data_IF_674445738796
#
_entry.id   IF_674445738796
#
_cell.length_a   1.000
_cell.length_b   1.000
_cell.length_c   1.000
_cell.angle_alpha   90.00
_cell.angle_beta   90.00
_cell.angle_gamma   90.00
#
_symmetry.space_group_name_H-M   'P 1'
#
loop_
_entity.id
_entity.type
_entity.pdbx_description
1 polymer ?
#
# COMPACT_ATOMS: atom_id res chain seq x y z
N UNK A 1 -23.94 -17.60 14.17
CA UNK A 1 -22.55 -17.82 13.97
C UNK A 1 -21.96 -16.88 13.17
N UNK A 2 -21.96 -15.41 13.67
CA UNK A 2 -21.68 -13.86 12.77
C UNK A 2 -20.79 -12.82 13.43
N UNK A 3 -19.86 -13.63 14.00
CA UNK A 3 -19.27 -12.71 15.26
C UNK A 3 -17.69 -12.41 14.72
N UNK A 4 -17.70 -13.22 13.73
CA UNK A 4 -16.22 -13.20 12.64
C UNK A 4 -15.98 -12.20 12.03
N UNK A 5 -16.97 -12.20 11.18
CA UNK A 5 -16.56 -10.98 9.73
C UNK A 5 -16.21 -9.77 10.25
N UNK A 6 -17.35 -8.88 11.48
CA UNK A 6 -17.28 -7.45 12.29
C UNK A 6 -15.62 -7.54 12.78
N UNK A 7 -15.63 -8.48 13.68
CA UNK A 7 -14.09 -8.32 14.50
C UNK A 7 -12.58 -8.45 13.71
N UNK A 8 -13.04 -9.08 12.61
CA UNK A 8 -12.17 -8.63 11.28
C UNK A 8 -11.90 -7.73 10.83
N UNK A 9 -13.25 -6.82 10.67
CA UNK A 9 -13.04 -5.42 10.29
C UNK A 9 -12.82 -4.70 10.98
N UNK A 10 -13.06 -4.59 12.17
CA UNK A 10 -12.39 -3.92 13.33
C UNK A 10 -10.81 -4.01 13.72
N UNK A 11 -10.20 -4.94 13.64
CA UNK A 11 -8.71 -5.55 13.08
C UNK A 11 -8.29 -4.91 12.24
N UNK A 12 -8.59 -5.06 11.35
CA UNK A 12 -8.71 -4.63 9.75
C UNK A 12 -8.48 -2.87 9.81
N UNK A 13 -9.20 -2.19 10.01
CA UNK A 13 -9.42 -0.87 10.44
C UNK A 13 -8.25 -0.48 11.11
N UNK A 14 -7.95 -0.95 12.59
CA UNK A 14 -6.49 -0.59 13.35
C UNK A 14 -5.49 -0.97 12.87
N UNK A 15 -5.53 -1.86 11.57
CA UNK A 15 -4.04 -2.82 11.19
C UNK A 15 -3.99 -1.72 9.95
N UNK A 16 -4.36 -1.52 9.10
CA UNK A 16 -4.11 -1.20 7.97
C UNK A 16 -3.44 0.67 7.65
N UNK A 17 -3.98 1.60 8.65
CA UNK A 17 -3.17 2.55 8.38
C UNK A 17 -1.77 2.22 8.87
N UNK A 18 -0.94 1.81 9.69
CA UNK A 18 -0.04 1.38 10.02
C UNK A 18 0.70 0.26 9.25
N UNK A 19 -0.12 -0.98 8.36
CA UNK A 19 0.51 -1.45 7.16
C UNK A 19 0.60 -0.31 5.94
N UNK A 20 -0.48 0.55 5.55
CA UNK A 20 -0.42 1.38 4.29
C UNK A 20 1.06 2.02 4.31
N UNK A 21 1.21 2.79 5.60
CA UNK A 21 2.23 4.15 5.89
C UNK A 21 3.92 3.06 5.45
N UNK A 22 3.76 1.64 6.02
CA UNK A 22 4.72 1.30 6.21
C UNK A 22 5.11 0.67 4.73
N UNK A 23 4.47 0.30 4.11
CA UNK A 23 4.71 0.20 2.53
C UNK A 23 4.88 1.37 1.66
N UNK A 24 3.84 2.14 2.01
CA UNK A 24 4.49 3.77 1.16
C UNK A 24 5.65 4.03 1.98
N UNK A 25 6.02 3.97 2.84
CA UNK A 25 7.25 4.33 3.39
C UNK A 25 8.64 3.43 2.46
N UNK A 26 8.51 2.25 2.53
CA UNK A 26 9.45 1.81 2.03
C UNK A 26 9.16 1.17 0.19
N UNK A 27 7.89 1.84 -0.35
CA UNK A 27 8.30 1.90 -1.64
C UNK A 27 8.91 3.56 -2.23
N UNK A 28 8.51 4.60 -1.38
CA UNK A 28 9.07 5.92 -1.60
C UNK A 28 10.29 5.55 -1.16
N UNK A 29 10.99 5.13 -0.14
CA UNK A 29 12.54 4.53 0.03
C UNK A 29 12.87 3.78 -0.90
N UNK A 30 12.56 2.89 -1.88
CA UNK A 30 13.58 2.79 -2.64
C UNK A 30 13.14 3.29 -3.99
N UNK A 31 12.31 3.98 -4.56
CA UNK A 31 12.34 5.12 -5.41
C UNK A 31 13.23 6.17 -5.40
N UNK A 32 13.46 7.27 -4.29
CA UNK A 32 14.18 8.06 -3.76
C UNK A 32 15.66 6.99 -3.50
N UNK A 33 16.25 6.39 -3.94
CA UNK A 33 17.67 5.53 -3.59
C UNK A 33 17.87 6.08 -5.48
N UNK A 34 19.12 7.08 -5.16
CA UNK A 34 19.46 7.05 -6.48
C UNK A 34 20.15 6.08 -6.84
N UNK A 35 20.90 5.68 -8.12
CA UNK A 35 21.10 4.32 -8.51
C UNK A 35 22.34 5.16 -9.14
N UNK A 36 23.14 4.49 -8.30
CA UNK A 36 25.02 5.21 -9.00
C UNK A 36 25.54 4.03 -8.84
N UNK A 37 25.04 2.80 -9.18
CA UNK A 37 26.00 1.42 -9.67
C UNK A 37 25.16 0.65 -11.09
N UNK A 38 26.30 1.00 -12.26
CA UNK A 38 25.99 0.29 -13.35
C UNK A 38 25.64 -1.35 -13.13
N UNK A 39 26.09 -2.06 -12.26
CA UNK A 39 25.98 -2.92 -12.00
C UNK A 39 24.57 -3.56 -12.36
N UNK A 40 24.02 -4.83 -13.39
CA UNK A 40 23.07 -4.78 -13.84
C UNK A 40 22.67 -6.28 -12.59
N UNK A 41 22.99 -6.70 -11.66
CA UNK A 41 22.82 -7.16 -10.69
C UNK A 41 21.91 -6.89 -9.55
N UNK A 42 22.70 -5.46 -9.28
CA UNK A 42 22.13 -4.41 -8.39
C UNK A 42 20.77 -3.93 -8.94
N UNK A 43 21.26 -3.39 -10.39
CA UNK A 43 19.82 -3.32 -11.26
C UNK A 43 18.56 -3.65 -10.91
N UNK A 44 18.38 -5.24 -10.59
CA UNK A 44 17.34 -5.80 -11.29
C UNK A 44 17.24 -6.31 -9.15
N UNK A 45 17.77 -6.39 -8.27
CA UNK A 45 17.53 -6.27 -6.66
C UNK A 45 16.41 -5.13 -6.22
N UNK A 46 16.71 -3.86 -6.91
CA UNK A 46 16.25 -2.77 -6.69
C UNK A 46 15.07 -2.55 -6.99
N UNK A 47 15.11 -3.08 -8.20
CA UNK A 47 14.06 -2.98 -9.14
C UNK A 47 12.99 -3.75 -8.40
N UNK A 48 13.11 -5.15 -8.55
CA UNK A 48 12.51 -6.02 -7.82
C UNK A 48 12.10 -5.88 -6.27
N UNK A 49 12.67 -4.80 -5.45
CA UNK A 49 12.26 -4.53 -4.26
C UNK A 49 11.02 -3.47 -4.33
N UNK A 50 11.60 -2.39 -5.02
CA UNK A 50 10.18 -1.57 -5.83
C UNK A 50 8.82 -2.34 -6.00
N UNK A 51 8.84 -3.16 -6.88
CA UNK A 51 7.97 -4.05 -7.44
C UNK A 51 7.18 -4.98 -6.17
N UNK A 52 7.98 -5.08 -5.17
CA UNK A 52 6.95 -6.16 -3.66
C UNK A 52 6.86 -5.11 -2.83
N UNK A 53 6.93 -4.14 -3.18
CA UNK A 53 6.82 -2.91 -1.75
C UNK A 53 5.23 -2.39 -2.53
N UNK A 54 5.40 -2.11 -3.66
CA UNK A 54 3.76 -1.35 -4.74
C UNK A 54 3.06 -2.52 -4.74
N UNK A 55 3.21 -3.95 -4.83
CA UNK A 55 2.32 -5.05 -4.65
C UNK A 55 1.92 -5.03 -3.32
N UNK A 56 2.68 -5.10 -2.31
CA UNK A 56 2.22 -4.81 -0.79
C UNK A 56 1.05 -3.67 -0.52
N UNK A 57 1.25 -2.85 -1.25
CA UNK A 57 0.44 -1.83 -1.54
C UNK A 57 -0.83 -2.08 -1.83
N UNK A 58 -0.99 -2.59 -3.08
CA UNK A 58 -2.14 -3.05 -4.25
C UNK A 58 -3.02 -3.87 -3.37
N UNK A 59 -2.05 -4.78 -2.35
CA UNK A 59 -2.51 -5.58 -1.44
C UNK A 59 -3.36 -5.45 -0.75
N UNK A 60 -2.81 -4.50 0.12
CA UNK A 60 -3.58 -3.57 1.43
C UNK A 60 -5.03 -2.89 0.72
N UNK A 61 -4.71 -2.28 -0.48
CA UNK A 61 -5.61 -1.82 -1.00
C UNK A 61 -6.77 -2.80 -1.25
N UNK A 62 -6.92 -3.73 -1.82
CA UNK A 62 -7.70 -4.74 -1.90
C UNK A 62 -8.19 -5.42 -1.09
N UNK A 63 -7.07 -5.11 0.21
CA UNK A 63 -7.86 -5.87 1.90
C UNK A 63 -9.31 -4.73 2.09
N UNK A 64 -8.36 -3.37 2.39
CA UNK A 64 -9.64 -2.60 2.20
C UNK A 64 -11.09 -2.22 2.01
N UNK A 65 -10.87 -2.86 0.32
CA UNK A 65 -11.85 -2.75 -0.79
C UNK A 65 -12.91 -3.77 -0.03
N UNK A 66 -12.30 -5.17 0.02
CA UNK A 66 -12.81 -6.24 0.18
C UNK A 66 -13.97 -6.42 1.77
N UNK A 67 -13.55 -5.58 3.02
CA UNK A 67 -13.93 -4.92 3.93
C UNK A 67 -15.09 -3.83 3.76
N UNK A 68 -15.06 -3.20 3.33
CA UNK A 68 -15.91 -2.00 3.42
C UNK A 68 -15.43 -1.29 3.73
N UNK A 69 -14.07 -1.18 4.61
CA UNK A 69 -13.41 0.17 4.96
C UNK A 69 -12.97 1.21 4.44
N UNK A 70 -13.51 1.27 3.09
CA UNK A 70 -13.41 2.17 2.39
C UNK A 70 -14.86 3.27 2.49
N UNK A 71 -15.94 2.83 2.71
CA UNK A 71 -17.23 2.95 2.88
C UNK A 71 -17.74 3.36 3.95
N UNK A 72 -18.02 4.58 4.39
CA UNK A 72 -18.66 5.44 5.12
C UNK A 72 -19.09 5.13 6.63
N UNK A 73 -18.15 5.65 7.38
CA UNK A 73 -18.73 5.59 8.48
C UNK A 73 -18.44 7.33 9.02
N UNK A 74 -19.19 7.98 9.81
CA UNK A 74 -18.71 9.44 9.73
C UNK A 74 -17.52 9.48 10.66
N UNK A 75 -17.33 8.55 11.34
CA UNK A 75 -15.85 8.65 12.06
C UNK A 75 -15.06 7.73 11.13
N UNK A 76 -15.08 7.68 9.72
CA UNK A 76 -13.45 7.42 9.36
C UNK A 76 -12.14 8.69 9.49
N UNK A 77 -11.27 7.94 9.76
CA UNK A 77 -9.87 8.61 10.44
C UNK A 77 -9.86 9.31 8.67
N UNK A 78 -9.47 10.79 8.87
CA UNK A 78 -9.27 11.55 7.40
C UNK A 78 -7.88 11.15 7.39
N UNK A 79 -7.08 10.27 8.05
CA UNK A 79 -5.49 10.54 7.81
C UNK A 79 -5.91 9.17 6.87
N UNK A 80 -6.49 8.45 7.14
CA UNK A 80 -6.71 6.08 6.56
C UNK A 80 -7.13 6.97 5.62
N UNK A 81 -8.20 7.85 4.88
CA UNK A 81 -8.80 8.12 3.28
C UNK A 81 -7.52 9.29 3.15
N UNK A 82 -6.67 9.72 3.35
CA UNK A 82 -5.34 10.36 2.93
C UNK A 82 -4.68 9.33 2.26
N UNK A 83 -4.41 8.22 3.20
CA UNK A 83 -3.28 7.46 3.00
C UNK A 83 -3.51 6.93 1.73
N UNK A 84 -4.61 6.42 1.71
CA UNK A 84 -5.93 5.08 0.76
C UNK A 84 -5.50 5.73 -0.72
N UNK A 85 -6.08 7.30 -0.34
CA UNK A 85 -5.81 8.13 -2.05
C UNK A 85 -3.96 8.28 -2.71
N UNK A 86 -3.24 8.51 -1.99
CA UNK A 86 -2.11 7.98 -1.87
C UNK A 86 -1.48 7.19 -2.30
N UNK A 87 -1.97 6.12 -1.58
CA UNK A 87 -1.62 4.46 -2.20
C UNK A 87 -2.19 4.18 -3.59
N UNK A 88 -3.13 4.84 -3.86
CA UNK A 88 -3.98 4.58 -5.39
C UNK A 88 -3.18 4.90 -6.21
N UNK A 89 -2.71 6.11 -5.91
CA UNK A 89 -1.92 7.60 -6.86
C UNK A 89 -0.35 6.69 -7.14
N UNK A 90 0.38 6.35 -6.17
CA UNK A 90 1.36 5.47 -6.40
C UNK A 90 1.65 4.21 -6.83
N UNK A 91 0.14 3.58 -7.27
CA UNK A 91 -0.01 2.40 -7.53
C UNK A 91 -0.10 2.47 -9.31
N UNK A 92 -1.29 3.60 -9.32
CA UNK A 92 -1.74 4.35 -10.76
C UNK A 92 -0.28 4.89 -11.14
N UNK A 93 0.92 4.94 -10.88
CA UNK A 93 2.11 5.60 -11.53
C UNK A 93 3.00 4.76 -12.00
N UNK A 94 3.02 3.98 -10.58
CA UNK A 94 3.55 2.64 -11.04
C UNK A 94 3.57 1.98 -12.38
N UNK A 95 2.16 1.49 -12.32
CA UNK A 95 1.32 0.61 -13.65
C UNK A 95 1.87 1.24 -14.81
N UNK A 96 1.76 3.22 -14.81
CA UNK A 96 1.88 3.65 -16.05
C UNK A 96 3.42 3.69 -16.70
N UNK A 97 4.72 3.50 -15.74
CA UNK A 97 5.67 3.17 -16.00
C UNK A 97 6.05 1.47 -16.67
N UNK A 98 5.30 0.79 -16.70
CA UNK A 98 5.51 -0.47 -16.72
C UNK A 98 4.74 -1.14 -18.09
N UNK A 99 3.91 -0.09 -18.17
CA UNK A 99 3.30 -0.50 -20.07
C UNK A 99 4.29 0.16 -20.83
#
# INVERSE_FOLDING_TARGET
MLKTQDGLRESLVQFLPHALQAALNSYQGFVAREYENEDPKVFKEHHDSCKAAIAHVELLLKLAEKFDILGGDENHDENLRMMIENARAEVSKYKKHKE
#
